data_IF_137927790473
#
_entry.id   IF_137927790473
#
_cell.length_a   1.000
_cell.length_b   1.000
_cell.length_c   1.000
_cell.angle_alpha   90.00
_cell.angle_beta   90.00
_cell.angle_gamma   90.00
#
_symmetry.space_group_name_H-M   'P 1'
#
loop_
_entity.id
_entity.type
_entity.pdbx_description
1 polymer ?
#
# COMPACT_ATOMS: atom_id res chain seq x y z
N UNK A 1 11.96 58.11 10.14
CA UNK A 1 11.68 57.39 11.53
C UNK A 1 10.14 56.44 10.80
N UNK A 2 8.96 57.15 10.69
CA UNK A 2 7.88 56.18 10.36
C UNK A 2 7.77 54.81 9.45
N UNK A 3 8.38 55.29 8.03
CA UNK A 3 8.81 54.22 7.32
C UNK A 3 10.04 52.81 7.72
N UNK A 4 10.77 53.61 8.64
CA UNK A 4 11.16 52.16 8.95
C UNK A 4 10.82 51.41 9.97
N UNK A 5 10.00 52.05 10.71
CA UNK A 5 9.09 51.58 11.99
C UNK A 5 7.92 50.45 10.94
N UNK A 6 7.24 51.08 10.36
CA UNK A 6 6.63 50.05 9.44
C UNK A 6 7.53 49.06 8.70
N UNK A 7 8.23 49.15 7.89
CA UNK A 7 9.14 48.13 7.29
C UNK A 7 9.00 47.14 8.41
N UNK A 8 10.30 47.19 9.63
CA UNK A 8 10.55 46.47 10.71
C UNK A 8 9.21 45.59 11.50
N UNK A 9 8.25 46.44 11.52
CA UNK A 9 7.16 45.84 11.83
C UNK A 9 6.48 44.34 10.84
N UNK A 10 6.20 44.99 9.28
CA UNK A 10 6.16 43.94 9.03
C UNK A 10 7.16 43.23 8.41
N UNK A 11 8.59 42.75 8.18
CA UNK A 11 9.30 42.08 8.33
C UNK A 11 9.14 41.31 9.66
N UNK A 12 9.32 41.54 10.84
CA UNK A 12 8.69 40.46 12.09
C UNK A 12 7.21 39.77 12.06
N UNK A 13 6.21 40.58 11.60
CA UNK A 13 5.30 39.33 10.96
C UNK A 13 5.43 38.52 10.01
N UNK A 14 6.26 38.91 9.39
CA UNK A 14 6.49 37.55 8.44
C UNK A 14 7.33 36.23 8.81
N UNK A 15 8.39 37.06 9.88
CA UNK A 15 9.23 36.18 10.72
C UNK A 15 8.24 35.14 11.25
N UNK A 16 7.32 35.52 12.74
CA UNK A 16 6.56 35.31 12.93
C UNK A 16 5.79 33.77 12.05
N UNK A 17 4.95 34.13 11.18
CA UNK A 17 4.63 33.14 10.09
C UNK A 17 5.07 32.01 9.41
N UNK A 18 6.47 32.04 9.80
CA UNK A 18 7.62 30.96 9.11
C UNK A 18 7.35 29.90 9.12
N UNK A 19 6.59 29.46 10.09
CA UNK A 19 6.30 27.64 10.45
C UNK A 19 5.31 27.12 8.92
N UNK A 20 4.99 27.52 8.41
CA UNK A 20 4.18 27.37 6.98
C UNK A 20 4.75 27.89 6.40
N UNK A 21 6.09 27.85 6.26
CA UNK A 21 7.10 28.32 4.91
C UNK A 21 8.45 27.39 5.10
N UNK A 22 8.49 26.45 5.85
CA UNK A 22 9.39 25.34 6.13
C UNK A 22 9.55 24.35 5.11
N UNK A 23 8.73 24.38 3.64
CA UNK A 23 8.50 23.24 2.52
C UNK A 23 10.45 23.16 1.99
N UNK A 24 10.88 24.22 2.20
CA UNK A 24 12.97 24.17 1.55
C UNK A 24 13.62 24.08 2.65
N UNK A 25 13.24 23.84 3.11
CA UNK A 25 14.57 23.35 4.50
C UNK A 25 13.88 21.54 5.05
N UNK A 26 14.74 20.40 4.33
CA UNK A 26 14.45 19.42 5.22
C UNK A 26 15.36 19.13 6.30
N UNK A 27 14.53 19.15 7.68
CA UNK A 27 15.47 18.86 8.65
C UNK A 27 15.05 17.83 9.31
N UNK A 28 14.23 16.85 8.29
CA UNK A 28 14.69 15.27 8.87
C UNK A 28 15.50 14.86 8.51
N UNK A 29 15.79 13.89 10.25
CA UNK A 29 16.78 13.56 10.52
C UNK A 29 17.38 12.18 9.29
N UNK A 30 18.58 11.99 9.19
CA UNK A 30 19.02 11.17 7.72
C UNK A 30 18.97 9.84 8.36
N UNK A 31 18.30 9.39 9.40
CA UNK A 31 18.02 8.30 10.12
C UNK A 31 17.08 8.09 10.73
N UNK A 32 15.86 9.05 10.09
CA UNK A 32 14.43 9.31 10.15
C UNK A 32 13.85 7.67 10.74
N UNK A 33 14.23 7.15 9.48
CA UNK A 33 13.74 5.53 9.00
C UNK A 33 14.46 4.35 8.90
N UNK A 34 15.76 4.51 9.99
CA UNK A 34 16.82 3.78 9.74
C UNK A 34 16.26 2.35 10.92
N UNK A 35 15.53 1.74 10.35
CA UNK A 35 14.83 0.73 10.85
C UNK A 35 15.77 -0.83 11.00
N UNK A 36 15.88 -1.42 12.34
CA UNK A 36 16.51 -2.68 12.62
C UNK A 36 16.31 -3.80 11.51
N UNK A 37 15.11 -3.60 11.20
CA UNK A 37 15.25 -4.90 10.09
C UNK A 37 14.55 -4.40 8.56
N UNK A 38 15.12 -4.85 7.27
CA UNK A 38 14.89 -4.18 6.31
C UNK A 38 13.16 -3.98 5.67
N UNK A 39 12.81 -3.17 5.19
CA UNK A 39 11.70 -2.91 5.00
C UNK A 39 11.60 -3.44 3.75
N UNK A 40 10.63 -4.05 2.92
CA UNK A 40 10.60 -5.26 2.23
C UNK A 40 9.06 -5.00 1.23
N UNK A 41 9.03 -4.30 0.43
CA UNK A 41 7.80 -4.39 -0.45
C UNK A 41 7.07 -4.98 -1.21
N UNK A 42 5.82 -4.87 -0.75
CA UNK A 42 5.37 -6.03 -1.97
C UNK A 42 4.11 -5.64 -2.46
N UNK A 43 3.89 -6.03 -4.03
CA UNK A 43 3.05 -4.96 -4.30
C UNK A 43 1.86 -5.80 -4.59
N UNK A 44 0.28 -4.82 -5.48
CA UNK A 44 -0.62 -6.07 -5.33
C UNK A 44 -0.73 -6.76 -6.91
N UNK A 45 -1.69 -6.69 -7.37
CA UNK A 45 -2.95 -7.18 -8.42
C UNK A 45 -1.61 -6.39 -9.54
N UNK A 46 -1.67 -6.78 -10.75
CA UNK A 46 -1.20 -6.33 -11.47
C UNK A 46 0.25 -5.45 -11.28
N UNK A 47 0.89 -5.52 -9.86
CA UNK A 47 2.12 -4.79 -9.60
C UNK A 47 3.17 -5.00 -10.51
N UNK A 48 4.78 -4.13 -10.33
CA UNK A 48 5.72 -4.27 -10.73
C UNK A 48 6.66 -3.58 -10.23
N UNK A 49 7.84 -3.78 -10.71
CA UNK A 49 9.24 -3.23 -10.01
C UNK A 49 9.38 -2.21 -10.75
N UNK A 50 9.73 -2.02 -11.67
CA UNK A 50 9.30 -0.87 -12.56
C UNK A 50 9.80 -0.94 -14.16
N UNK A 51 8.43 -0.16 -14.44
CA UNK A 51 8.14 -0.41 -15.97
C UNK A 51 8.12 1.18 -16.80
N UNK A 52 9.34 1.18 -18.02
CA UNK A 52 9.61 2.34 -18.73
C UNK A 52 10.22 3.63 -17.72
N UNK A 53 11.10 3.39 -16.64
CA UNK A 53 11.24 4.10 -15.44
C UNK A 53 10.10 4.49 -14.48
N UNK A 54 9.35 4.30 -14.40
CA UNK A 54 8.21 4.17 -13.56
C UNK A 54 8.21 3.21 -12.18
N UNK A 55 8.69 3.52 -10.97
CA UNK A 55 8.20 2.35 -9.76
C UNK A 55 6.91 2.26 -9.91
N UNK A 56 6.59 1.29 -9.49
CA UNK A 56 5.38 0.76 -8.61
C UNK A 56 4.99 1.42 -7.41
N UNK A 57 5.76 1.63 -6.39
CA UNK A 57 6.09 2.67 -5.29
C UNK A 57 6.51 3.70 -5.33
N UNK A 58 5.96 4.68 -6.28
CA UNK A 58 6.42 5.72 -6.85
C UNK A 58 7.10 7.18 -5.99
N UNK A 59 9.11 6.91 -5.89
CA UNK A 59 9.37 7.69 -5.30
C UNK A 59 9.50 7.51 -3.68
N UNK A 60 8.60 6.08 -3.02
CA UNK A 60 8.71 5.73 -1.84
C UNK A 60 9.79 5.21 -1.58
N UNK A 61 10.12 4.15 -2.34
CA UNK A 61 11.27 3.30 -2.06
C UNK A 61 12.87 4.34 -1.85
N UNK A 62 13.19 5.16 -2.65
CA UNK A 62 13.92 6.26 -3.00
C UNK A 62 14.25 7.23 -1.68
N UNK A 63 12.75 7.58 -1.12
CA UNK A 63 12.56 8.37 0.07
C UNK A 63 12.85 7.76 1.29
N UNK A 64 12.29 6.36 1.73
CA UNK A 64 12.98 5.61 2.47
C UNK A 64 14.27 5.47 3.00
N UNK A 65 14.58 5.20 1.34
CA UNK A 65 16.30 4.92 1.46
C UNK A 65 17.37 6.23 1.72
N UNK A 66 16.53 7.24 1.31
CA UNK A 66 17.73 8.96 1.66
C UNK A 66 17.30 9.08 3.38
N UNK A 67 16.32 8.28 4.04
CA UNK A 67 16.39 8.68 5.62
C UNK A 67 16.41 7.47 6.47
N UNK A 68 17.59 6.89 5.98
CA UNK A 68 18.68 5.52 6.28
C UNK A 68 17.40 4.37 6.24
N UNK A 69 16.72 3.86 5.51
CA UNK A 69 15.80 2.79 5.40
C UNK A 69 16.54 1.64 4.68
N UNK A 70 17.14 0.61 4.87
CA UNK A 70 17.64 -0.43 3.68
C UNK A 70 15.82 -0.89 3.08
N UNK A 71 15.80 -0.67 1.78
CA UNK A 71 14.59 -0.90 1.20
C UNK A 71 14.59 -2.16 0.10
N UNK A 72 14.36 -3.25 -0.08
CA UNK A 72 13.70 -3.99 -1.21
C UNK A 72 12.65 -3.72 -1.44
N UNK A 73 12.51 -3.92 -2.81
CA UNK A 73 11.27 -4.34 -3.87
C UNK A 73 11.62 -5.55 -4.27
N UNK A 74 10.11 -6.44 -4.14
CA UNK A 74 10.35 -7.49 -4.22
C UNK A 74 9.29 -7.89 -5.77
N UNK A 75 9.32 -9.14 -6.69
CA UNK A 75 8.81 -9.24 -7.63
C UNK A 75 7.92 -10.44 -7.66
N UNK A 76 6.81 -10.23 -7.51
CA UNK A 76 5.75 -12.07 -7.56
C UNK A 76 4.64 -11.49 -8.73
N UNK A 77 3.78 -13.33 -9.35
CA UNK A 77 3.07 -12.91 -10.24
C UNK A 77 2.36 -11.94 -9.81
N UNK A 78 2.28 -11.11 -11.15
CA UNK A 78 1.31 -9.89 -11.02
C UNK A 78 -0.16 -10.16 -10.89
N UNK A 79 -0.66 -11.56 -11.55
CA UNK A 79 -2.01 -12.00 -11.62
C UNK A 79 -1.54 -13.70 -11.19
N UNK A 80 -1.61 -14.11 -9.91
CA UNK A 80 -2.34 -15.30 -9.07
C UNK A 80 -2.87 -15.44 -8.01
N UNK A 81 -2.93 -16.53 -7.59
CA UNK A 81 -3.56 -16.77 -6.02
C UNK A 81 -2.58 -15.80 -4.90
N UNK A 82 -3.11 -15.83 -3.99
CA UNK A 82 -2.49 -15.29 -2.29
C UNK A 82 -1.51 -16.37 -2.66
N UNK A 83 -2.03 -17.77 -2.41
CA UNK A 83 -0.69 -18.65 -2.21
C UNK A 83 0.27 -18.48 -3.00
N UNK A 84 0.28 -18.67 -3.73
CA UNK A 84 1.26 -18.76 -5.13
C UNK A 84 1.73 -17.85 -5.49
N UNK A 85 1.35 -16.44 -4.88
CA UNK A 85 2.26 -15.13 -5.23
C UNK A 85 3.25 -15.18 -3.85
N UNK A 86 2.25 -15.77 -2.71
CA UNK A 86 2.95 -16.11 -1.43
C UNK A 86 4.11 -16.81 -1.46
N UNK A 87 4.37 -18.22 -2.15
CA UNK A 87 5.36 -18.97 -2.50
C UNK A 87 6.58 -18.52 -3.48
N UNK A 88 6.28 -17.70 -4.28
CA UNK A 88 7.46 -16.62 -5.16
C UNK A 88 7.88 -15.89 -4.08
N UNK A 89 7.10 -15.27 -3.77
CA UNK A 89 7.43 -14.46 -2.32
C UNK A 89 8.68 -15.05 -1.57
N UNK A 90 8.57 -16.08 -1.32
CA UNK A 90 9.23 -16.88 0.21
C UNK A 90 10.65 -16.85 -0.37
N UNK A 91 11.70 -17.72 -1.55
CA UNK A 91 12.80 -17.18 -1.65
C UNK A 91 13.69 -16.10 -1.76
N UNK A 92 12.70 -15.10 -1.80
CA UNK A 92 13.20 -13.35 -1.94
C UNK A 92 13.39 -12.69 -0.37
N UNK A 93 12.24 -13.59 0.82
CA UNK A 93 12.14 -13.40 1.99
C UNK A 93 13.48 -13.97 2.56
N UNK A 94 13.59 -15.16 2.50
CA UNK A 94 14.61 -16.10 3.06
C UNK A 94 15.83 -15.08 2.15
N UNK A 95 16.28 -15.01 1.13
CA UNK A 95 17.82 -14.34 0.41
C UNK A 95 17.62 -13.31 1.44
N UNK A 96 16.99 -12.23 1.85
CA UNK A 96 16.90 -11.30 2.68
C UNK A 96 17.27 -11.36 3.91
N UNK A 97 16.68 -11.99 4.66
CA UNK A 97 16.70 -12.48 5.58
C UNK A 97 17.62 -13.26 6.30
N UNK A 98 18.33 -14.01 5.50
CA UNK A 98 19.77 -14.34 5.45
C UNK A 98 20.77 -13.74 5.79
N UNK A 99 20.91 -12.21 5.56
CA UNK A 99 21.63 -11.09 5.80
C UNK A 99 21.31 -10.11 7.14
N UNK A 100 20.17 -10.04 6.92
CA UNK A 100 18.79 -8.97 7.87
C UNK A 100 18.64 -9.68 9.68
N UNK A 101 18.56 -11.48 9.05
CA UNK A 101 17.98 -12.23 10.35
C UNK A 101 16.11 -11.95 10.17
N UNK A 102 15.88 -10.25 10.59
CA UNK A 102 14.16 -10.56 9.97
C UNK A 102 13.88 -9.35 9.01
N UNK A 103 13.01 -9.37 8.72
CA UNK A 103 12.05 -8.29 7.20
C UNK A 103 11.25 -7.83 8.03
N UNK A 104 10.75 -6.26 8.01
CA UNK A 104 9.50 -5.66 7.91
C UNK A 104 8.72 -5.57 6.65
N UNK A 105 7.53 -6.80 6.07
CA UNK A 105 6.98 -6.45 5.03
C UNK A 105 5.74 -6.01 5.44
N UNK A 106 5.84 -4.88 3.75
CA UNK A 106 5.09 -3.75 3.61
C UNK A 106 4.09 -4.03 2.64
N UNK A 107 2.63 -4.77 2.34
CA UNK A 107 2.00 -5.04 1.30
C UNK A 107 0.80 -4.22 0.87
N UNK A 108 0.78 -3.76 -0.21
CA UNK A 108 -0.26 -3.03 -0.95
C UNK A 108 -1.18 -3.39 -1.67
N UNK A 109 -2.36 -3.37 -1.32
CA UNK A 109 -3.75 -4.24 -1.89
C UNK A 109 -3.48 -5.77 -1.76
N UNK A 110 -3.16 -6.37 -3.01
CA UNK A 110 -3.24 -8.08 -2.52
C UNK A 110 -1.49 -8.56 -2.16
N UNK A 111 -0.82 -7.59 -2.02
CA UNK A 111 0.10 -7.44 -1.29
C UNK A 111 0.24 -7.78 -0.06
N UNK A 112 -0.73 -7.53 0.83
CA UNK A 112 -1.02 -7.22 1.95
C UNK A 112 -1.34 -8.96 2.47
N UNK A 113 -2.13 -9.70 2.21
CA UNK A 113 -2.75 -11.18 2.25
C UNK A 113 -1.35 -11.67 1.33
N UNK A 114 -0.58 -11.13 0.31
CA UNK A 114 0.66 -11.88 0.22
C UNK A 114 1.99 -12.27 1.33
N UNK A 115 1.91 -10.64 1.49
CA UNK A 115 2.80 -10.81 3.45
C UNK A 115 2.37 -11.56 4.29
N UNK A 116 0.85 -11.73 4.49
CA UNK A 116 0.39 -12.31 5.40
C UNK A 116 0.84 -13.86 5.31
N UNK A 117 1.04 -14.76 4.13
CA UNK A 117 1.35 -16.08 3.97
C UNK A 117 2.74 -15.90 4.37
N UNK A 118 3.53 -15.34 4.51
CA UNK A 118 4.71 -15.49 4.73
C UNK A 118 5.05 -15.63 5.88
N UNK A 119 4.35 -14.43 6.95
CA UNK A 119 4.26 -14.26 8.34
C UNK A 119 3.22 -15.71 8.98
N UNK A 120 2.92 -16.24 8.21
CA UNK A 120 1.74 -17.69 8.25
C UNK A 120 2.84 -18.70 8.04
N UNK A 121 3.80 -18.90 7.47
CA UNK A 121 4.43 -19.66 7.20
C UNK A 121 5.62 -19.90 7.53
N UNK A 122 6.39 -18.77 7.75
CA UNK A 122 7.72 -18.47 8.37
C UNK A 122 7.68 -17.07 9.04
N UNK A 123 7.17 -17.64 10.46
CA UNK A 123 6.74 -16.24 11.41
C UNK A 123 8.59 -15.56 11.92
N UNK A 124 9.48 -16.82 12.07
CA UNK A 124 10.59 -16.84 12.14
C UNK A 124 11.44 -16.11 11.19
N UNK A 125 11.07 -15.50 10.27
CA UNK A 125 11.68 -14.34 9.38
C UNK A 125 10.69 -13.07 9.27
N UNK A 126 9.69 -13.04 10.25
CA UNK A 126 9.17 -11.72 10.09
C UNK A 126 9.41 -11.01 11.14
N UNK A 127 9.64 -9.77 11.24
CA UNK A 127 9.24 -8.80 12.39
C UNK A 127 7.98 -7.95 12.23
N UNK A 128 7.65 -7.65 11.39
CA UNK A 128 6.28 -7.15 11.29
C UNK A 128 5.48 -7.30 10.05
N UNK A 129 4.17 -6.95 9.70
CA UNK A 129 3.62 -7.60 8.70
C UNK A 129 2.92 -5.64 8.48
N UNK A 130 2.76 -5.27 7.28
CA UNK A 130 1.88 -3.62 7.30
C UNK A 130 0.83 -3.92 6.16
N UNK A 131 -0.36 -3.72 5.66
CA UNK A 131 -1.07 -3.83 5.04
C UNK A 131 -1.81 -2.68 4.74
N UNK A 132 -1.52 -1.91 3.12
CA UNK A 132 -1.91 -0.84 2.53
C UNK A 132 -3.47 -1.09 1.66
N UNK A 133 -4.44 -0.72 2.16
CA UNK A 133 -5.23 -0.62 1.11
C UNK A 133 -6.18 -1.83 0.89
N UNK A 134 -5.60 -3.17 1.91
CA UNK A 134 -5.54 -4.83 1.37
C UNK A 134 -6.87 -5.04 1.40
N UNK A 135 -7.10 -5.91 0.48
CA UNK A 135 -8.72 -6.65 0.87
C UNK A 135 -8.51 -7.80 1.32
N UNK A 136 -8.38 -7.76 3.02
CA UNK A 136 -8.63 -8.84 3.86
C UNK A 136 -9.77 -9.54 4.13
N UNK A 137 -10.98 -8.96 3.72
CA UNK A 137 -12.17 -9.46 3.81
C UNK A 137 -13.01 -9.08 2.34
N UNK A 138 -11.94 -9.06 1.91
CA UNK A 138 -12.42 -9.33 -0.42
C UNK A 138 -12.84 -7.73 -0.54
N UNK A 139 -13.14 -7.61 -2.17
CA UNK A 139 -13.29 -6.90 -2.64
C UNK A 139 -14.90 -6.74 -3.65
N UNK A 140 -15.94 -5.86 -2.96
CA UNK A 140 -17.18 -6.22 -3.94
C UNK A 140 -17.05 -5.98 -5.91
N UNK A 141 -15.86 -5.52 -5.78
CA UNK A 141 -15.36 -5.00 -7.11
C UNK A 141 -14.68 -6.51 -7.88
N UNK A 142 -14.11 -7.37 -7.07
CA UNK A 142 -13.57 -8.59 -7.31
C UNK A 142 -14.98 -9.62 -7.05
N UNK A 143 -15.81 -9.28 -6.15
CA UNK A 143 -17.41 -10.55 -6.49
C UNK A 143 -17.61 -10.10 -7.97
N UNK A 144 -18.02 -8.56 -8.25
CA UNK A 144 -18.59 -8.11 -9.65
C UNK A 144 -17.95 -8.89 -10.78
N UNK A 145 -17.03 -8.75 -10.49
CA UNK A 145 -15.79 -8.60 -12.14
C UNK A 145 -15.98 -10.57 -11.92
N UNK A 146 -15.29 -11.38 -10.81
CA UNK A 146 -15.75 -12.76 -11.08
C UNK A 146 -16.34 -13.69 -10.90
N UNK A 147 -17.56 -13.39 -11.05
CA UNK A 147 -19.21 -13.46 -10.98
C UNK A 147 -19.66 -13.22 -12.36
N UNK A 148 -19.35 -12.46 -13.16
CA UNK A 148 -19.31 -12.17 -14.31
C UNK A 148 -19.23 -12.94 -15.52
N UNK A 149 -19.91 -12.87 -16.68
CA UNK A 149 -19.68 -13.72 -17.74
C UNK A 149 -18.46 -13.11 -18.46
N UNK A 150 -17.78 -14.13 -18.86
CA UNK A 150 -16.56 -13.74 -19.53
C UNK A 150 -16.20 -12.87 -20.44
N UNK A 151 -17.11 -12.64 -21.61
CA UNK A 151 -17.61 -11.19 -22.28
C UNK A 151 -17.53 -10.00 -21.65
N UNK A 152 -18.23 -10.26 -20.45
CA UNK A 152 -18.15 -8.83 -19.84
C UNK A 152 -17.35 -8.52 -18.84
N UNK A 153 -16.36 -9.42 -18.32
CA UNK A 153 -15.14 -9.24 -17.57
C UNK A 153 -13.94 -8.82 -18.77
N UNK A 154 -13.93 -9.38 -20.40
CA UNK A 154 -13.12 -8.98 -21.01
C UNK A 154 -13.78 -7.61 -21.75
N UNK A 155 -14.71 -7.16 -21.68
CA UNK A 155 -15.15 -5.75 -21.62
C UNK A 155 -14.79 -4.63 -20.66
N UNK A 156 -15.04 -4.89 -19.62
CA UNK A 156 -14.62 -4.17 -18.09
C UNK A 156 -13.02 -4.40 -18.10
N UNK A 157 -12.26 -5.15 -18.12
CA UNK A 157 -10.89 -5.49 -18.28
C UNK A 157 -10.24 -5.03 -19.87
N UNK A 158 -10.88 -4.63 -20.50
CA UNK A 158 -10.48 -4.44 -21.98
C UNK A 158 -9.13 -3.77 -22.25
N UNK A 159 -8.59 -2.92 -23.10
CA UNK A 159 -7.88 -3.08 -23.93
C UNK A 159 -6.31 -2.24 -22.94
N UNK A 160 -6.86 -1.99 -21.90
CA UNK A 160 -5.96 -1.16 -20.46
C UNK A 160 -4.79 -2.21 -20.01
N UNK A 161 -6.09 -3.63 -19.58
CA UNK A 161 -5.38 -4.46 -19.33
C UNK A 161 -4.79 -5.80 -19.80
N UNK A 162 -5.13 -5.33 -21.19
CA UNK A 162 -4.40 -6.18 -21.96
C UNK A 162 -3.24 -5.65 -22.60
N UNK A 163 -2.31 -4.36 -22.62
CA UNK A 163 -1.53 -3.87 -22.71
C UNK A 163 -0.68 -3.89 -21.33
N UNK A 164 -1.40 -3.74 -20.23
CA UNK A 164 -0.69 -4.25 -19.08
C UNK A 164 -0.13 -5.31 -18.88
N UNK A 165 -0.95 -6.06 -18.98
CA UNK A 165 -0.59 -8.14 -18.97
C UNK A 165 0.69 -8.08 -20.17
N UNK A 166 0.60 -7.41 -21.02
CA UNK A 166 1.55 -7.94 -21.89
C UNK A 166 2.74 -7.06 -21.42
N UNK A 167 2.92 -5.77 -20.97
CA UNK A 167 4.50 -5.61 -20.29
C UNK A 167 4.74 -6.39 -19.03
N UNK A 168 3.66 -6.58 -18.04
CA UNK A 168 3.96 -7.04 -16.77
C UNK A 168 4.51 -8.89 -16.76
N UNK A 169 3.80 -9.16 -18.16
CA UNK A 169 4.21 -11.01 -18.98
C UNK A 169 5.63 -10.91 -18.98
N UNK A 170 6.32 -9.96 -18.89
CA UNK A 170 7.69 -9.61 -19.58
C UNK A 170 9.01 -9.88 -18.04
N UNK A 171 8.12 -10.47 -17.03
CA UNK A 171 8.91 -10.77 -15.71
C UNK A 171 8.79 -11.88 -15.52
N UNK A 172 8.47 -13.10 -16.28
CA UNK A 172 8.99 -14.37 -16.13
C UNK A 172 8.17 -15.16 -15.13
N UNK A 173 6.85 -14.74 -14.83
CA UNK A 173 5.99 -15.34 -14.55
C UNK A 173 4.43 -15.54 -15.32
N UNK A 174 3.98 -17.05 -15.08
CA UNK A 174 2.87 -17.16 -15.85
C UNK A 174 1.58 -16.46 -15.05
N UNK A 175 0.69 -16.30 -15.91
CA UNK A 175 -0.08 -15.09 -14.80
C UNK A 175 -1.79 -15.87 -15.06
N UNK A 176 -2.27 -15.91 -14.22
CA UNK A 176 -3.85 -16.34 -13.74
C UNK A 176 -4.58 -15.33 -12.92
N UNK A 177 -5.35 -14.52 -14.66
CA UNK A 177 -6.19 -13.83 -13.63
C UNK A 177 -7.57 -14.22 -13.10
N UNK A 178 -7.70 -14.95 -13.15
CA UNK A 178 -9.01 -15.78 -12.57
C UNK A 178 -8.55 -15.78 -11.23
N UNK A 179 -7.64 -17.26 -10.65
CA UNK A 179 -7.50 -16.80 -9.66
C UNK A 179 -7.08 -16.07 -9.03
N UNK A 180 -6.27 -14.72 -9.48
CA UNK A 180 -6.24 -13.62 -8.65
C UNK A 180 -7.32 -12.86 -8.04
N UNK A 181 -8.46 -12.59 -9.37
CA UNK A 181 -9.96 -12.61 -8.78
C UNK A 181 -10.33 -13.09 -7.92
N UNK A 182 -10.11 -14.64 -7.72
CA UNK A 182 -10.88 -15.27 -6.85
C UNK A 182 -10.49 -14.81 -5.43
N UNK A 183 -9.05 -14.88 -5.59
CA UNK A 183 -8.49 -14.51 -4.11
C UNK A 183 -9.15 -13.17 -3.05
N UNK A 184 -9.53 -12.35 -4.00
CA UNK A 184 -10.01 -11.06 -3.75
C UNK A 184 -11.30 -10.45 -3.48
N UNK A 185 -11.70 -11.84 -3.89
CA UNK A 185 -13.35 -11.91 -3.78
C UNK A 185 -13.84 -11.73 -2.16
N UNK A 186 -15.26 -11.86 -1.90
CA UNK A 186 -15.49 -12.22 -0.16
C UNK A 186 -14.90 -13.31 0.03
N UNK A 187 -14.91 -14.50 -0.64
CA UNK A 187 -15.37 -16.16 -0.87
C UNK A 187 -14.15 -16.12 -0.36
N UNK A 188 -13.11 -16.12 -1.35
CA UNK A 188 -11.41 -16.47 -1.72
C UNK A 188 -11.30 -16.08 -0.21
N UNK A 189 -10.90 -14.70 -0.10
CA UNK A 189 -10.50 -13.70 1.23
C UNK A 189 -10.68 -14.76 2.57
N UNK A 190 -12.23 -14.61 2.87
CA UNK A 190 -12.39 -15.89 3.66
C UNK A 190 -12.05 -16.92 3.84
N UNK A 191 -11.64 -17.64 3.01
CA UNK A 191 -11.01 -18.81 2.52
C UNK A 191 -9.82 -18.67 3.29
N UNK A 192 -9.02 -17.87 2.85
CA UNK A 192 -7.68 -17.62 3.05
C UNK A 192 -7.34 -16.85 4.49
N UNK A 193 -8.31 -16.30 4.81
CA UNK A 193 -8.62 -15.93 6.44
C UNK A 193 -8.14 -17.32 7.09
N UNK A 194 -8.80 -18.07 7.09
CA UNK A 194 -9.41 -19.46 7.81
C UNK A 194 -7.73 -19.91 7.96
N UNK A 195 -6.96 -20.00 6.47
CA UNK A 195 -5.51 -20.04 6.60
C UNK A 195 -4.38 -19.84 7.47
N UNK A 196 -4.27 -18.61 7.19
CA UNK A 196 -3.61 -16.81 7.86
C UNK A 196 -4.55 -16.04 8.86
N UNK A 197 -5.22 -16.59 10.31
CA UNK A 197 -5.88 -15.71 10.57
C UNK A 197 -5.15 -14.59 11.28
N UNK A 198 -4.03 -14.65 11.77
CA UNK A 198 -3.48 -13.98 12.78
C UNK A 198 -3.65 -12.30 12.18
N UNK A 199 -3.88 -11.09 12.85
CA UNK A 199 -4.40 -9.84 12.79
C UNK A 199 -5.59 -9.67 12.01
N UNK A 200 -6.24 -10.27 11.81
CA UNK A 200 -7.83 -10.55 10.58
C UNK A 200 -8.56 -9.68 12.09
N UNK A 201 -9.21 -8.90 12.19
CA UNK A 201 -10.41 -8.35 13.11
C UNK A 201 -11.54 -9.22 13.00
N UNK A 202 -11.87 -9.38 14.45
CA UNK A 202 -13.08 -10.85 14.21
C UNK A 202 -14.45 -9.86 13.98
N UNK A 203 -14.83 -8.99 14.37
CA UNK A 203 -15.36 -7.78 14.15
C UNK A 203 -15.65 -6.99 12.45
N UNK A 204 -16.74 -6.67 12.20
CA UNK A 204 -16.94 -6.59 10.69
C UNK A 204 -16.02 -5.72 10.54
N UNK A 205 -15.66 -4.29 11.19
CA UNK A 205 -15.02 -3.24 10.85
C UNK A 205 -13.96 -2.65 12.07
N UNK A 206 -13.98 -3.77 13.40
CA UNK A 206 -12.82 -3.77 14.17
C UNK A 206 -11.40 -3.66 13.86
N UNK A 207 -10.69 -3.47 14.69
CA UNK A 207 -9.01 -4.10 14.64
C UNK A 207 -8.74 -5.48 14.78
N UNK A 208 -7.82 -6.09 14.44
CA UNK A 208 -7.29 -7.09 14.77
C UNK A 208 -6.37 -7.25 16.27
N UNK A 209 -5.67 -8.61 16.17
CA UNK A 209 -4.71 -9.01 17.44
C UNK A 209 -3.33 -8.14 16.38
N UNK A 210 -2.77 -7.12 17.36
CA UNK A 210 -1.64 -6.27 17.34
C UNK A 210 -0.26 -7.11 16.50
N UNK A 211 -0.44 -8.30 17.42
CA UNK A 211 0.53 -9.35 17.25
C UNK A 211 0.15 -10.61 17.35
N UNK A 212 0.79 -11.63 16.79
CA UNK A 212 0.98 -13.14 16.82
C UNK A 212 2.44 -13.35 16.46
N UNK A 213 2.73 -14.71 17.05
CA UNK A 213 4.10 -15.57 17.10
C UNK A 213 5.34 -14.20 16.63
N UNK A 214 5.40 -13.66 17.58
CA UNK A 214 6.53 -13.03 17.56
C UNK A 214 6.64 -11.64 16.80
N UNK A 215 5.27 -12.04 15.52
CA UNK A 215 5.43 -10.97 14.10
C UNK A 215 4.11 -9.51 14.79
N UNK A 216 4.64 -8.63 14.38
CA UNK A 216 3.93 -7.01 14.32
C UNK A 216 2.69 -7.20 13.70
N UNK A 217 1.48 -6.44 13.85
CA UNK A 217 0.50 -6.17 12.70
C UNK A 217 -0.29 -5.15 12.67
N UNK A 218 0.03 -4.00 11.48
CA UNK A 218 -0.17 -3.05 11.24
C UNK A 218 -1.03 -2.52 9.84
N UNK A 219 -2.20 -2.21 9.74
CA UNK A 219 -3.11 -1.56 8.79
C UNK A 219 -3.11 0.19 8.22
N UNK A 220 -3.39 0.36 7.47
CA UNK A 220 -3.63 1.82 6.70
C UNK A 220 -4.61 1.56 5.71
N UNK A 221 -5.37 2.66 5.09
CA UNK A 221 -5.82 3.15 3.93
C UNK A 221 -6.61 4.09 3.57
N UNK A 222 -7.25 4.31 2.28
CA UNK A 222 -8.13 5.16 1.44
C UNK A 222 -9.74 5.83 1.80
N UNK A 223 -10.02 6.14 1.43
CA UNK A 223 -11.47 6.53 1.66
C UNK A 223 -12.12 7.48 0.56
N UNK A 224 -10.92 8.34 -0.39
CA UNK A 224 -10.96 9.21 -0.77
C UNK A 224 -11.12 9.05 -2.27
N UNK A 225 -12.16 8.30 -2.82
CA UNK A 225 -11.85 7.98 -4.47
C UNK A 225 -11.73 8.80 -5.55
N UNK A 226 -12.28 10.57 -5.60
CA UNK A 226 -11.60 11.21 -6.61
C UNK A 226 -11.09 11.81 -5.69
N UNK A 227 -9.56 12.28 -5.87
CA UNK A 227 -8.81 12.79 -5.42
C UNK A 227 -7.93 13.73 -6.53
N UNK A 228 -7.82 13.64 -7.59
CA UNK A 228 -7.09 14.86 -8.89
C UNK A 228 -7.67 14.32 -10.03
N UNK A 229 -8.19 15.87 -10.60
CA UNK A 229 -9.02 15.67 -12.01
C UNK A 229 -7.66 15.61 -13.04
N UNK A 230 -6.05 15.61 -12.68
CA UNK A 230 -5.19 15.42 -13.30
C UNK A 230 -5.04 13.59 -14.06
N UNK A 231 -5.30 13.20 -13.04
CA UNK A 231 -5.59 11.76 -12.79
C UNK A 231 -5.98 10.92 -13.35
N UNK A 232 -5.61 10.20 -14.82
CA UNK A 232 -6.68 9.39 -15.33
C UNK A 232 -7.56 8.49 -14.79
N UNK A 233 -6.73 7.98 -13.16
CA UNK A 233 -6.87 6.91 -12.71
C UNK A 233 -7.95 7.20 -11.84
N UNK A 234 -8.82 8.22 -11.33
CA UNK A 234 -9.50 8.86 -10.71
C UNK A 234 -11.05 8.83 -11.33
N UNK A 235 -11.02 8.63 -12.65
CA UNK A 235 -12.25 8.41 -13.36
C UNK A 235 -12.65 6.80 -13.34
N UNK A 236 -11.22 6.03 -13.24
CA UNK A 236 -11.49 4.16 -13.01
C UNK A 236 -12.00 3.64 -12.04
N UNK A 237 -11.33 4.46 -11.06
CA UNK A 237 -11.60 4.04 -9.37
C UNK A 237 -12.95 4.67 -8.97
N UNK A 238 -13.09 5.83 -9.53
CA UNK A 238 -14.83 6.67 -9.52
C UNK A 238 -15.98 5.73 -10.03
N UNK A 239 -15.33 4.93 -10.89
CA UNK A 239 -16.60 3.86 -11.84
C UNK A 239 -17.11 2.62 -10.75
N UNK A 240 -15.48 1.85 -10.44
CA UNK A 240 -15.50 1.15 -9.95
C UNK A 240 -15.97 1.19 -8.34
N UNK A 241 -15.85 2.16 -7.53
CA UNK A 241 -16.21 2.58 -6.36
C UNK A 241 -17.93 2.06 -6.30
N UNK A 242 -18.55 2.36 -7.48
CA UNK A 242 -20.06 2.12 -7.20
C UNK A 242 -20.59 0.63 -6.84
N UNK A 243 -18.99 -0.03 -6.92
CA UNK A 243 -20.07 -1.62 -6.45
C UNK A 243 -20.15 -1.68 -4.53
N UNK A 244 -19.73 -0.79 -4.44
CA UNK A 244 -19.76 -0.32 -3.24
C UNK A 244 -21.15 0.16 -2.33
N UNK A 245 -21.94 0.90 -3.17
CA UNK A 245 -22.97 1.68 -2.80
C UNK A 245 -22.73 2.94 -2.18
N UNK A 246 -22.93 3.24 -0.65
CA UNK A 246 -23.05 3.99 0.04
C UNK A 246 -21.83 3.99 1.06
N UNK A 247 -20.84 2.41 1.06
CA UNK A 247 -19.84 1.86 2.05
C UNK A 247 -18.39 3.09 1.95
N UNK A 248 -17.87 3.29 2.62
CA UNK A 248 -16.77 4.28 2.14
C UNK A 248 -15.73 3.26 1.82
N UNK A 249 -15.01 4.12 0.34
CA UNK A 249 -13.67 2.91 -0.19
C UNK A 249 -12.72 3.66 -0.59
N UNK A 250 -11.79 3.15 -1.35
CA UNK A 250 -10.76 3.59 -2.00
C UNK A 250 -10.92 3.53 -3.64
N UNK A 251 -12.04 3.25 -4.25
CA UNK A 251 -12.28 2.64 -5.31
C UNK A 251 -12.25 0.94 -5.72
N UNK A 252 -11.46 0.30 -5.01
CA UNK A 252 -11.63 -1.25 -5.39
C UNK A 252 -11.66 -1.89 -3.62
N UNK A 253 -11.03 -1.24 -2.75
CA UNK A 253 -11.81 -1.88 -1.05
C UNK A 253 -12.35 -1.17 -0.29
N UNK A 254 -12.87 -1.59 0.34
CA UNK A 254 -14.08 -0.93 1.26
C UNK A 254 -12.77 -1.14 2.40
N UNK A 255 -13.15 -0.11 3.56
CA UNK A 255 -12.34 0.76 4.32
C UNK A 255 -12.70 -0.26 5.82
N UNK A 256 -13.45 -1.07 5.78
CA UNK A 256 -13.35 -1.92 6.81
C UNK A 256 -12.66 -3.54 6.38
N UNK A 257 -12.70 -3.50 5.24
CA UNK A 257 -11.87 -4.55 4.38
C UNK A 257 -10.43 -4.63 4.90
N UNK A 258 -9.81 -3.50 4.55
CA UNK A 258 -8.81 -3.29 4.41
C UNK A 258 -8.20 -3.05 6.08
N UNK A 259 -9.07 -3.35 7.30
CA UNK A 259 -8.50 -3.70 8.55
C UNK A 259 -7.48 -4.79 8.56
N UNK A 260 -6.22 -4.41 9.45
CA UNK A 260 -5.75 -5.88 9.79
C UNK A 260 -4.70 -4.96 11.10
N UNK A 261 -4.40 -5.82 12.20
CA UNK A 261 -3.83 -5.14 13.32
C UNK A 261 -4.08 -4.04 13.66
N UNK A 262 -2.56 -3.18 14.17
CA UNK A 262 -3.16 -1.93 14.63
C UNK A 262 -3.63 -1.13 13.47
N UNK A 263 -4.75 -0.45 13.64
CA UNK A 263 -5.47 0.54 12.06
C UNK A 263 -4.52 2.39 12.71
N UNK A 264 -3.68 1.92 11.93
CA UNK A 264 -2.88 3.63 11.36
C UNK A 264 -3.83 4.30 11.83
N UNK A 265 -4.83 4.61 10.64
CA UNK A 265 -5.21 5.56 9.96
C UNK A 265 -6.39 4.47 8.63
N UNK A 266 -7.49 4.67 8.72
CA UNK A 266 -8.40 4.15 7.64
C UNK A 266 -9.19 5.06 6.67
N UNK A 267 -8.98 5.89 6.74
CA UNK A 267 -9.65 7.45 6.06
C UNK A 267 -8.92 8.51 5.40
N UNK A 268 -7.68 7.84 4.91
CA UNK A 268 -6.99 8.74 4.37
C UNK A 268 -7.73 9.54 2.81
N UNK A 269 -7.60 10.79 2.90
CA UNK A 269 -8.31 11.17 1.51
C UNK A 269 -7.18 10.92 -0.02
N UNK A 270 -7.30 9.42 -0.29
CA UNK A 270 -6.29 8.37 -0.88
C UNK A 270 -7.65 7.65 -1.72
N UNK A 271 -7.24 7.57 -2.98
CA UNK A 271 -7.92 6.39 -3.98
C UNK A 271 -6.70 5.47 -3.83
N UNK A 272 -7.06 3.89 -4.63
CA UNK A 272 -6.20 2.83 -3.92
C UNK A 272 -5.07 2.91 -4.88
N UNK A 273 -4.69 3.67 -5.68
CA UNK A 273 -3.13 3.93 -6.27
C UNK A 273 -2.85 5.08 -5.58
N UNK A 274 -3.21 6.17 -5.06
CA UNK A 274 -2.99 7.31 -4.23
C UNK A 274 -1.87 7.11 -2.86
N UNK A 275 -2.68 5.96 -2.73
CA UNK A 275 -1.35 5.02 -1.57
C UNK A 275 0.07 4.42 -1.70
N UNK A 276 0.07 4.52 -3.41
CA UNK A 276 1.28 4.10 -4.01
C UNK A 276 1.98 5.22 -4.33
N UNK A 277 1.05 5.97 -4.12
CA UNK A 277 2.34 7.98 -4.87
C UNK A 277 1.69 7.55 -6.64
N UNK A 278 0.50 6.54 -6.68
CA UNK A 278 0.20 6.77 -8.70
C UNK A 278 -0.66 7.62 -8.60
N UNK A 279 -1.22 8.50 -9.79
CA UNK A 279 -0.02 8.10 -10.95
C UNK A 279 0.97 8.99 -10.86
N UNK A 280 2.48 9.09 -10.78
CA UNK A 280 3.14 9.78 -10.94
C UNK A 280 3.58 10.79 -10.38
N UNK A 281 3.01 10.65 -8.89
CA UNK A 281 2.64 11.09 -7.77
C UNK A 281 1.56 12.14 -7.94
N UNK A 282 0.71 12.26 -9.06
CA UNK A 282 -0.86 12.79 -8.66
C UNK A 282 -1.52 12.53 -7.63
N UNK A 283 -1.88 13.21 -6.62
CA UNK A 283 -2.80 13.05 -5.37
C UNK A 283 -3.24 14.20 -5.14
N UNK A 284 -4.26 14.11 -4.19
CA UNK A 284 -4.62 15.25 -3.06
C UNK A 284 -4.06 16.04 -2.65
N UNK A 285 -3.77 17.41 -3.10
CA UNK A 285 -2.73 18.36 -2.40
C UNK A 285 -3.45 19.16 -0.88
N UNK A 286 -4.23 18.52 -0.95
CA UNK A 286 -5.08 18.91 0.28
C UNK A 286 -5.12 17.82 1.69
N UNK A 287 -4.40 16.30 0.77
CA UNK A 287 -4.19 15.47 2.13
C UNK A 287 -2.96 15.20 2.30
N UNK A 288 -2.56 14.27 3.35
CA UNK A 288 -1.13 13.89 3.99
C UNK A 288 -0.28 13.19 2.51
N UNK A 289 1.00 14.10 1.99
CA UNK A 289 1.45 13.28 1.35
C UNK A 289 1.75 11.12 1.66
N UNK A 290 1.15 10.49 0.78
CA UNK A 290 1.68 9.12 0.66
C UNK A 290 2.92 9.01 1.08
N UNK A 291 4.16 9.47 0.56
CA UNK A 291 5.60 9.56 0.83
C UNK A 291 5.64 9.67 2.33
N UNK A 292 5.29 10.74 2.71
CA UNK A 292 5.06 11.10 4.56
C UNK A 292 4.29 10.02 5.28
N UNK A 293 3.31 9.62 4.63
CA UNK A 293 2.77 8.03 5.54
C UNK A 293 3.87 6.86 5.53
N UNK A 294 4.57 6.43 4.24
CA UNK A 294 5.43 5.58 4.47
C UNK A 294 6.48 5.80 5.24
N UNK A 295 7.35 7.01 5.04
CA UNK A 295 8.09 7.84 6.31
C UNK A 295 8.34 7.76 7.61
N UNK A 296 6.70 8.09 8.10
CA UNK A 296 6.23 8.34 9.83
C UNK A 296 6.14 6.75 9.74
N UNK A 297 5.72 5.56 9.21
CA UNK A 297 5.73 4.40 9.37
C UNK A 297 6.91 3.80 9.42
N UNK A 298 7.67 4.26 8.86
CA UNK A 298 9.12 3.27 8.80
C UNK A 298 9.75 3.66 10.34
N UNK A 299 9.80 5.08 10.67
CA UNK A 299 10.32 5.95 12.08
C UNK A 299 8.71 4.80 13.06
N UNK A 300 7.74 4.87 12.82
CA UNK A 300 7.06 3.91 14.21
C UNK A 300 7.80 2.66 14.19
N UNK A 301 8.17 2.13 12.74
CA UNK A 301 8.61 0.65 13.13
C UNK A 301 10.47 0.66 13.71
N UNK A 302 10.79 1.72 13.57
CA UNK A 302 12.40 2.32 14.50
C UNK A 302 12.22 2.13 15.48
N UNK A 303 10.79 3.12 15.77
CA UNK A 303 10.51 3.36 17.51
C UNK A 303 10.34 2.62 17.86
N UNK A 304 9.66 0.92 17.57
CA UNK A 304 9.38 0.09 17.89
C UNK A 304 10.79 -1.06 18.21
N UNK A 305 11.43 -0.85 18.28
CA UNK A 305 12.81 -1.63 18.12
C UNK A 305 12.90 -2.84 16.58
N UNK A 306 12.06 -2.43 15.46
CA UNK A 306 11.87 -3.22 14.34
C UNK A 306 12.65 -2.39 13.27
#
# INVERSE_FOLDING_TARGET
MKLWIQAMALALTVAWSAPSAAWWWDSTPSNYTDTRYPIVLVHGMFGFDSIAGVDYWYGIASDLRKYGADVYTTQVPALDSTIARGEALLPQIQTIAAVHGKVNLVGHSHGGPTARYIARVRPDLVASVTSVGSPHKGSPVADLIYGSPAESLAASLGDALGGLIDLLSGGGYDQDLRSSLYSLTTEGSAEFNRFAPAGVPQTACGEGAYAANGVRFYSWGGTGVLTNVLDPSDALLGTTSLAFGFSQNDGLVGRCSNHFGDVIRDNYFMNHLDEVNQALGLHSLFETDPKAVFKQHANRLRNAGL
#
